data_IF_684480167237
#
_entry.id   IF_684480167237
#
_cell.length_a   1.000
_cell.length_b   1.000
_cell.length_c   1.000
_cell.angle_alpha   90.00
_cell.angle_beta   90.00
_cell.angle_gamma   90.00
#
_symmetry.space_group_name_H-M   'P 1'
#
loop_
_entity.id
_entity.type
_entity.pdbx_description
1 polymer ?
#
# COMPACT_ATOMS: atom_id res chain seq x y z
N UNK A 1 -23.07 2.27 -21.57
CA UNK A 1 -22.51 3.94 -20.91
C UNK A 1 -21.42 3.36 -21.36
N UNK A 2 -20.86 4.88 -21.54
CA UNK A 2 -19.12 4.39 -21.97
C UNK A 2 -18.23 4.97 -20.82
N UNK A 3 -17.41 4.15 -20.04
CA UNK A 3 -16.45 4.29 -19.37
C UNK A 3 -15.59 5.08 -19.03
N UNK A 4 -15.11 6.11 -18.56
CA UNK A 4 -13.64 5.95 -18.72
C UNK A 4 -12.59 5.74 -17.17
N UNK A 5 -11.27 5.04 -17.43
CA UNK A 5 -10.90 4.62 -16.61
C UNK A 5 -9.28 5.28 -16.83
N UNK A 6 -8.62 5.32 -15.47
CA UNK A 6 -7.41 6.53 -15.87
C UNK A 6 -6.42 6.38 -14.51
N UNK A 7 -5.43 6.27 -15.18
CA UNK A 7 -4.14 5.95 -14.11
C UNK A 7 -3.82 7.18 -13.59
N UNK A 8 -3.91 7.82 -12.13
CA UNK A 8 -3.49 9.09 -11.83
C UNK A 8 -2.23 9.39 -11.48
N UNK A 9 -1.55 8.45 -10.57
CA UNK A 9 -0.44 8.23 -10.13
C UNK A 9 -0.01 6.64 -9.69
N UNK A 10 1.18 6.41 -9.47
CA UNK A 10 2.02 5.32 -9.75
C UNK A 10 3.28 5.63 -8.85
N UNK A 11 3.63 5.00 -7.78
CA UNK A 11 4.67 4.91 -7.00
C UNK A 11 5.10 3.50 -6.76
N UNK A 12 6.81 3.35 -6.43
CA UNK A 12 7.24 2.08 -6.05
C UNK A 12 8.23 2.59 -5.01
N UNK A 13 8.40 1.58 -3.98
CA UNK A 13 9.72 1.50 -3.34
C UNK A 13 11.21 1.26 -4.03
N UNK A 14 12.28 1.48 -3.39
CA UNK A 14 13.59 1.04 -4.37
C UNK A 14 13.41 -0.63 -4.37
N UNK A 15 14.06 -1.03 -4.85
CA UNK A 15 14.04 -2.94 -5.11
C UNK A 15 15.08 -3.21 -4.11
N UNK A 16 15.05 -3.74 -3.01
CA UNK A 16 15.96 -4.59 -2.25
C UNK A 16 16.11 -5.59 -2.40
N UNK A 17 17.72 -6.34 -1.97
CA UNK A 17 17.38 -7.45 -2.23
C UNK A 17 17.24 -8.14 -0.88
N UNK A 18 16.94 -9.68 -1.39
CA UNK A 18 15.99 -10.60 -0.16
C UNK A 18 17.29 -11.22 0.71
N UNK A 19 18.20 -11.04 1.27
CA UNK A 19 18.72 -11.05 2.25
C UNK A 19 19.10 -11.03 3.32
N UNK A 20 19.42 -11.74 4.12
CA UNK A 20 19.36 -12.04 6.05
C UNK A 20 20.19 -11.03 6.46
N UNK A 21 21.63 -10.83 5.62
CA UNK A 21 22.53 -9.92 5.96
C UNK A 21 22.63 -8.77 5.02
N UNK A 22 22.26 -8.64 3.54
CA UNK A 22 22.96 -7.97 3.02
C UNK A 22 21.59 -6.89 2.04
N UNK A 23 20.20 -7.43 2.51
CA UNK A 23 19.19 -6.91 2.03
C UNK A 23 18.90 -5.49 2.41
N UNK A 24 18.67 -4.35 2.05
CA UNK A 24 18.38 -3.23 2.13
C UNK A 24 17.52 -2.93 3.25
N UNK A 25 16.39 -3.66 3.37
CA UNK A 25 15.42 -3.86 3.92
C UNK A 25 14.74 -4.89 4.84
N UNK A 26 16.26 -5.15 4.93
CA UNK A 26 16.15 -6.66 5.91
C UNK A 26 15.53 -6.41 7.88
N UNK A 27 15.78 -4.94 8.03
CA UNK A 27 15.29 -4.81 9.40
C UNK A 27 13.74 -3.47 9.25
N UNK A 28 13.08 -4.11 7.93
CA UNK A 28 11.73 -3.10 7.77
C UNK A 28 10.77 -4.31 7.54
N UNK A 29 9.66 -3.98 8.34
CA UNK A 29 8.85 -4.74 8.18
C UNK A 29 7.48 -4.93 6.83
N UNK A 30 7.21 -6.28 6.03
CA UNK A 30 6.41 -5.55 4.87
C UNK A 30 5.24 -5.18 4.67
N UNK A 31 4.95 -4.92 6.18
CA UNK A 31 3.40 -3.97 5.72
C UNK A 31 3.99 -2.54 6.48
N UNK A 32 5.02 -2.65 6.98
CA UNK A 32 5.72 -0.93 7.09
C UNK A 32 6.19 -0.32 5.56
N UNK A 33 6.92 -1.65 5.32
CA UNK A 33 7.17 -0.66 3.73
C UNK A 33 6.02 -0.65 2.71
N UNK A 34 4.55 -1.06 2.34
CA UNK A 34 3.92 -0.96 2.02
C UNK A 34 3.19 0.17 2.57
N UNK A 35 2.66 0.47 3.69
CA UNK A 35 2.31 1.52 4.27
C UNK A 35 3.50 3.31 3.82
N UNK A 36 4.43 3.03 3.77
CA UNK A 36 5.51 3.82 2.97
C UNK A 36 4.94 4.70 1.83
N UNK A 37 4.60 3.42 1.01
CA UNK A 37 4.06 3.45 -0.42
C UNK A 37 2.92 4.07 -0.84
N UNK A 38 1.93 3.66 0.00
CA UNK A 38 0.45 4.22 0.62
C UNK A 38 0.71 5.73 0.70
N UNK A 39 1.52 5.98 1.99
CA UNK A 39 1.78 7.61 1.91
C UNK A 39 2.35 8.37 1.03
N UNK A 40 3.51 7.73 0.15
CA UNK A 40 4.12 8.43 -0.64
C UNK A 40 3.14 8.63 -2.35
N UNK A 41 2.22 7.69 -2.10
CA UNK A 41 1.37 7.73 -3.21
C UNK A 41 0.43 8.77 -3.06
N UNK A 42 0.09 9.42 -1.96
CA UNK A 42 -1.38 10.49 -1.86
C UNK A 42 -0.23 11.49 -1.21
N UNK A 43 0.94 11.10 -0.81
CA UNK A 43 1.73 12.72 -0.88
C UNK A 43 1.85 13.40 -2.11
N UNK A 44 1.87 12.22 -3.10
CA UNK A 44 2.31 12.95 -4.41
C UNK A 44 1.31 13.74 -5.26
N UNK A 45 0.11 12.99 -4.90
CA UNK A 45 -0.86 13.98 -5.68
C UNK A 45 -1.64 15.18 -4.88
N UNK A 46 -1.50 16.27 -6.00
CA UNK A 46 -2.33 17.75 -5.31
C UNK A 46 -3.44 17.63 -4.74
N UNK A 47 -4.51 17.00 -4.92
CA UNK A 47 -5.76 16.59 -4.05
C UNK A 47 -5.28 15.91 -2.93
N UNK A 48 -4.41 14.97 -2.49
CA UNK A 48 -3.76 13.88 -1.76
C UNK A 48 -5.16 13.71 -0.67
N UNK A 49 -4.57 14.73 0.31
CA UNK A 49 -5.90 14.02 1.60
C UNK A 49 -7.03 14.31 1.04
N UNK A 50 -7.79 15.60 0.36
CA UNK A 50 -9.09 15.55 -0.22
C UNK A 50 -9.82 14.46 -0.99
N UNK A 51 -8.85 13.61 -1.35
CA UNK A 51 -8.90 12.23 -2.15
C UNK A 51 -9.71 10.91 -1.20
N UNK A 52 -9.43 11.13 -0.09
CA UNK A 52 -9.48 10.18 0.97
C UNK A 52 -10.80 10.04 0.98
N UNK A 53 -11.81 10.48 0.99
CA UNK A 53 -13.04 10.09 0.62
C UNK A 53 -13.64 9.64 -0.39
N UNK A 54 -13.32 9.67 -1.65
CA UNK A 54 -13.18 9.05 -2.51
C UNK A 54 -12.52 8.09 -3.33
N UNK A 55 -11.90 7.08 -2.24
CA UNK A 55 -11.18 5.84 -2.01
C UNK A 55 -12.32 5.01 -1.81
N UNK A 56 -12.53 3.99 -2.63
CA UNK A 56 -13.51 3.13 -2.52
C UNK A 56 -13.10 1.69 -1.83
N UNK A 57 -11.79 1.36 -2.72
CA UNK A 57 -11.04 0.04 -2.12
C UNK A 57 -9.81 0.43 -2.22
N UNK A 58 -9.44 -1.21 -1.39
CA UNK A 58 -7.82 -0.73 -1.85
C UNK A 58 -7.56 -2.64 -1.95
N UNK A 59 -6.94 -2.83 -3.08
CA UNK A 59 -6.36 -4.48 -3.29
C UNK A 59 -5.02 -4.02 -3.76
N UNK A 60 -4.77 -5.42 -2.79
CA UNK A 60 -3.20 -5.20 -2.43
C UNK A 60 -2.25 -7.19 -2.95
N UNK A 61 -1.91 -7.37 -4.05
CA UNK A 61 -1.18 -8.70 -4.74
C UNK A 61 -0.27 -8.95 -3.33
N UNK A 62 -0.50 -10.12 -2.95
CA UNK A 62 0.50 -10.67 -1.90
C UNK A 62 0.43 -12.48 -2.19
N UNK A 63 1.75 -13.12 -2.77
CA UNK A 63 1.79 -14.39 -2.67
C UNK A 63 2.25 -14.81 -1.41
N UNK A 64 2.39 -14.89 -1.18
CA UNK A 64 2.50 -15.06 0.77
C UNK A 64 2.23 -14.73 1.73
N UNK A 65 0.83 -15.02 2.04
CA UNK A 65 0.19 -14.46 3.25
C UNK A 65 0.29 -15.03 4.71
N UNK A 66 1.31 -14.70 5.12
CA UNK A 66 1.55 -15.51 6.75
C UNK A 66 2.71 -14.24 7.29
N UNK A 67 2.88 -14.62 8.66
CA UNK A 67 3.66 -13.75 9.18
C UNK A 67 3.21 -12.24 9.18
N UNK A 68 4.19 -11.28 8.62
CA UNK A 68 3.92 -9.73 8.57
C UNK A 68 2.95 -9.44 7.19
N UNK A 69 3.28 -10.55 6.55
CA UNK A 69 1.91 -10.60 5.28
C UNK A 69 1.08 -10.89 5.15
N UNK A 70 0.64 -11.84 6.68
CA UNK A 70 -0.79 -12.05 6.74
C UNK A 70 -1.44 -10.92 7.60
N UNK A 71 -3.04 -11.85 7.31
CA UNK A 71 -3.86 -10.94 8.40
C UNK A 71 -4.69 -10.16 7.65
N UNK A 72 -4.69 -9.94 6.41
CA UNK A 72 -5.23 -8.91 5.16
C UNK A 72 -3.74 -8.12 5.29
N UNK A 73 -3.07 -7.92 5.16
CA UNK A 73 -2.08 -6.66 4.92
C UNK A 73 -2.57 -5.85 4.04
N UNK A 74 -3.66 -5.65 3.05
CA UNK A 74 -4.14 -4.84 2.63
C UNK A 74 -4.32 -3.87 3.50
N UNK A 75 -5.46 -4.46 4.69
CA UNK A 75 -6.18 -3.57 5.80
C UNK A 75 -5.29 -3.70 6.60
N UNK A 76 -3.67 -4.16 7.29
CA UNK A 76 -3.41 -3.87 7.99
C UNK A 76 -2.25 -2.50 7.56
N UNK A 77 -2.13 -2.36 6.67
CA UNK A 77 -1.34 -1.30 5.76
C UNK A 77 -2.10 0.13 5.69
N UNK A 78 -3.22 -0.23 5.37
CA UNK A 78 -4.37 0.95 5.02
C UNK A 78 -4.03 1.94 6.39
N UNK A 79 -4.14 0.82 7.37
CA UNK A 79 -4.32 1.56 9.10
C UNK A 79 -2.90 2.12 9.57
N UNK A 80 -1.89 1.54 9.29
CA UNK A 80 -0.71 1.50 9.42
C UNK A 80 -0.40 3.18 8.68
N UNK A 81 -0.34 3.57 7.59
CA UNK A 81 -0.36 4.66 6.65
C UNK A 81 -1.57 5.83 7.28
N UNK A 82 -2.15 5.58 8.39
CA UNK A 82 -2.97 6.48 8.82
C UNK A 82 -4.32 6.89 8.08
N UNK A 83 -4.60 5.64 6.88
CA UNK A 83 -5.85 6.09 5.84
C UNK A 83 -7.21 5.51 7.09
N UNK A 84 -8.67 6.27 6.52
CA UNK A 84 -9.64 5.95 7.29
C UNK A 84 -9.86 4.58 7.29
N UNK A 85 -10.25 4.20 8.62
CA UNK A 85 -11.10 3.08 8.49
C UNK A 85 -12.50 2.36 8.23
N UNK A 86 -12.94 3.77 7.05
CA UNK A 86 -13.56 3.49 6.16
C UNK A 86 -13.44 2.78 5.03
N UNK A 87 -12.55 2.51 4.62
CA UNK A 87 -11.51 1.99 3.70
C UNK A 87 -11.32 1.31 3.43
N UNK A 88 -11.85 0.17 2.76
CA UNK A 88 -12.16 -1.32 3.11
C UNK A 88 -10.59 -1.92 2.27
N UNK A 89 -10.18 -3.42 2.72
CA UNK A 89 -8.70 -3.20 1.57
C UNK A 89 -9.11 -5.28 1.56
N UNK A 90 -8.42 -5.62 0.13
CA UNK A 90 -8.63 -7.19 0.19
C UNK A 90 -7.18 -7.28 -0.33
N UNK A 91 -6.57 -8.24 0.62
CA UNK A 91 -4.93 -8.94 -0.30
C UNK A 91 -5.74 -10.62 -1.41
N UNK A 92 -5.36 -10.44 -2.38
CA UNK A 92 -5.42 -11.02 -3.52
C UNK A 92 -4.16 -11.98 -3.61
#
# INVERSE_FOLDING_TARGET
>A
MKMNVYVVEAKRTAIGRAHPDKGQFRGIRADALLAEVMRGLLGGLSAGAALLPAIDDIYIGCVGQHLEQGKNIARLAALLAGLPDSIPGTTI
#
